data_IF_054387916390
#
_entry.id   IF_054387916390
#
_cell.length_a   1.000
_cell.length_b   1.000
_cell.length_c   1.000
_cell.angle_alpha   90.00
_cell.angle_beta   90.00
_cell.angle_gamma   90.00
#
_symmetry.space_group_name_H-M   'P 1'
#
loop_
_entity.id
_entity.type
_entity.pdbx_description
1 polymer ?
#
# COMPACT_ATOMS: atom_id res chain seq x y z
N UNK A 1 -17.38 -1.53 -6.96
CA UNK A 1 -18.60 -2.28 -6.57
C UNK A 1 -19.69 -1.52 -6.51
N UNK A 2 -20.78 -1.48 -6.88
CA UNK A 2 -21.75 -0.74 -7.27
C UNK A 2 -22.88 -1.35 -5.51
N UNK A 3 -22.68 -0.08 -4.33
CA UNK A 3 -22.89 -0.64 -3.02
C UNK A 3 -24.35 -0.03 -3.38
N UNK A 4 -25.40 -0.44 -3.58
CA UNK A 4 -26.64 -0.28 -3.32
C UNK A 4 -27.12 0.67 -1.90
N UNK A 5 -26.16 0.93 -0.79
CA UNK A 5 -26.20 1.77 0.14
C UNK A 5 -26.70 3.20 -0.06
N UNK A 6 -27.72 3.75 1.06
CA UNK A 6 -28.46 5.16 0.78
C UNK A 6 -27.91 5.57 1.78
N UNK A 7 -27.76 6.71 2.71
CA UNK A 7 -27.81 7.45 3.69
C UNK A 7 -28.80 7.09 4.66
N UNK A 8 -28.57 6.86 5.55
CA UNK A 8 -29.75 6.27 6.25
C UNK A 8 -30.76 7.79 7.21
N UNK A 9 -30.21 8.86 7.69
CA UNK A 9 -30.46 10.32 7.49
C UNK A 9 -29.84 11.42 7.32
N UNK A 10 -30.32 12.72 7.66
CA UNK A 10 -29.65 14.07 7.17
C UNK A 10 -28.33 14.23 7.69
N UNK A 11 -27.82 13.57 8.53
CA UNK A 11 -26.66 13.68 9.24
C UNK A 11 -25.13 12.88 8.26
N UNK A 12 -25.79 11.77 7.60
CA UNK A 12 -24.87 11.08 6.73
C UNK A 12 -25.34 11.27 5.09
N UNK A 13 -26.68 11.97 4.74
CA UNK A 13 -26.49 12.84 3.57
C UNK A 13 -25.57 13.74 3.42
N UNK A 14 -25.40 14.60 5.09
CA UNK A 14 -24.67 16.07 4.54
C UNK A 14 -23.33 15.30 4.67
N UNK A 15 -22.81 14.59 5.68
CA UNK A 15 -21.71 13.63 5.27
C UNK A 15 -21.12 13.26 4.03
N UNK A 16 -22.23 12.45 3.17
CA UNK A 16 -21.88 11.88 2.00
C UNK A 16 -22.00 13.67 0.76
N UNK A 17 -22.42 14.29 1.42
CA UNK A 17 -21.87 15.46 0.05
C UNK A 17 -20.80 16.33 1.04
N UNK A 18 -20.36 16.29 2.38
CA UNK A 18 -18.92 17.13 2.44
C UNK A 18 -18.05 16.28 1.53
N UNK A 19 -18.51 14.90 1.54
CA UNK A 19 -17.26 14.04 1.24
C UNK A 19 -17.21 14.35 -0.48
N UNK A 20 -18.38 14.31 -1.38
CA UNK A 20 -18.38 15.01 -2.58
C UNK A 20 -17.78 15.95 -3.01
N UNK A 21 -17.85 17.03 -2.08
CA UNK A 21 -16.86 17.87 -2.25
C UNK A 21 -15.54 18.31 -1.58
N UNK A 22 -15.28 17.76 -1.04
CA UNK A 22 -13.78 17.42 -0.02
C UNK A 22 -13.75 18.61 0.88
N UNK A 23 -14.77 18.56 1.20
CA UNK A 23 -15.00 19.70 2.52
C UNK A 23 -15.06 18.93 3.78
N UNK A 24 -13.42 18.58 4.26
CA UNK A 24 -13.40 17.87 5.42
C UNK A 24 -13.80 18.41 6.73
N UNK A 25 -13.62 20.19 6.52
CA UNK A 25 -14.44 20.95 7.87
C UNK A 25 -15.71 20.78 8.07
N UNK A 26 -16.50 20.82 6.93
CA UNK A 26 -17.78 20.03 7.17
C UNK A 26 -17.85 18.84 7.34
N UNK A 27 -17.51 18.11 6.81
CA UNK A 27 -17.54 16.42 7.39
C UNK A 27 -17.15 16.22 9.05
N UNK A 28 -16.14 16.99 9.39
CA UNK A 28 -15.91 16.52 11.02
C UNK A 28 -16.29 17.58 12.14
N UNK A 29 -17.11 18.68 11.40
CA UNK A 29 -18.28 19.41 11.97
C UNK A 29 -19.63 18.58 12.75
N UNK A 30 -19.46 17.74 11.18
CA UNK A 30 -21.19 16.62 11.26
C UNK A 30 -20.34 15.88 12.61
N UNK A 31 -19.70 15.55 11.95
CA UNK A 31 -19.19 14.10 12.75
C UNK A 31 -18.74 14.64 14.64
N UNK A 32 -18.34 15.59 14.66
CA UNK A 32 -18.00 15.81 16.24
C UNK A 32 -19.69 16.40 16.51
N UNK A 33 -20.53 16.68 15.92
CA UNK A 33 -22.05 16.37 16.41
C UNK A 33 -23.16 15.48 16.50
N UNK A 34 -22.33 14.63 15.47
CA UNK A 34 -23.13 13.52 15.67
C UNK A 34 -23.47 12.97 16.35
N UNK A 35 -24.70 11.89 16.76
CA UNK A 35 -24.22 10.86 17.54
C UNK A 35 -23.73 9.79 16.95
N UNK A 36 -22.78 9.18 17.76
CA UNK A 36 -22.45 7.59 17.41
C UNK A 36 -22.65 6.49 17.96
N UNK A 37 -22.49 5.29 17.36
CA UNK A 37 -23.36 4.32 18.01
C UNK A 37 -22.01 3.04 17.83
N UNK A 38 -20.95 3.00 18.77
CA UNK A 38 -20.16 2.10 19.06
C UNK A 38 -20.75 0.55 19.12
N UNK A 39 -20.32 -0.20 18.45
CA UNK A 39 -20.89 -1.42 18.88
C UNK A 39 -20.25 -2.30 19.59
N UNK A 40 -21.18 -2.72 20.46
CA UNK A 40 -20.86 -3.61 21.77
C UNK A 40 -20.76 -5.16 21.74
N UNK A 41 -19.87 -5.86 22.41
CA UNK A 41 -19.47 -7.26 22.15
C UNK A 41 -20.59 -7.64 23.15
N UNK A 42 -21.89 -9.17 23.09
CA UNK A 42 -23.08 -9.17 23.67
C UNK A 42 -22.74 -9.52 25.22
N UNK A 43 -20.89 -9.52 25.73
CA UNK A 43 -20.53 -10.13 26.64
C UNK A 43 -19.57 -8.85 26.92
N UNK A 44 -19.10 -8.24 28.46
CA UNK A 44 -18.24 -7.11 28.48
C UNK A 44 -17.30 -8.58 28.70
N UNK A 45 -15.79 -7.81 27.89
CA UNK A 45 -14.17 -8.44 27.55
C UNK A 45 -14.65 -9.47 26.90
N UNK A 46 -15.45 -9.92 26.08
CA UNK A 46 -15.66 -10.72 24.67
C UNK A 46 -14.94 -10.22 24.01
N UNK A 47 -14.18 -11.57 22.84
CA UNK A 47 -13.33 -10.47 21.65
C UNK A 47 -13.85 -10.38 20.77
N UNK A 48 -13.43 -9.36 20.08
CA UNK A 48 -13.77 -8.56 19.12
C UNK A 48 -14.62 -9.78 17.65
N UNK A 49 -15.24 -9.67 16.76
CA UNK A 49 -15.45 -10.65 15.95
C UNK A 49 -14.45 -10.59 15.42
N UNK A 50 -13.97 -11.51 14.75
CA UNK A 50 -12.51 -11.90 13.79
C UNK A 50 -12.72 -11.93 12.21
N UNK A 51 -14.16 -11.87 11.84
CA UNK A 51 -14.53 -11.65 10.65
C UNK A 51 -14.47 -10.01 10.43
N UNK A 52 -14.33 -8.93 10.92
CA UNK A 52 -13.65 -7.70 11.00
C UNK A 52 -12.58 -7.90 10.68
N UNK A 53 -11.27 -6.89 9.83
CA UNK A 53 -10.39 -6.60 9.74
C UNK A 53 -10.28 -5.59 10.60
N UNK A 54 -9.93 -5.22 11.94
CA UNK A 54 -9.23 -3.93 12.43
C UNK A 54 -8.15 -4.13 12.83
N UNK A 55 -6.92 -3.08 12.54
CA UNK A 55 -5.64 -3.14 12.32
C UNK A 55 -5.55 -2.96 13.89
N UNK A 56 -4.53 -3.88 13.88
CA UNK A 56 -3.90 -4.15 16.07
C UNK A 56 -3.59 -3.05 16.19
N UNK A 57 -4.33 -2.28 17.28
CA UNK A 57 -3.88 -1.59 18.26
C UNK A 57 -5.40 -0.78 18.90
N UNK A 58 -4.82 0.58 19.38
CA UNK A 58 -6.24 0.80 20.25
C UNK A 58 -6.91 2.28 19.40
N UNK A 59 -7.79 1.08 18.53
CA UNK A 59 -9.04 1.57 17.60
C UNK A 59 -10.62 1.73 18.15
N UNK A 60 -10.91 2.55 17.56
CA UNK A 60 -12.41 2.41 17.97
C UNK A 60 -13.36 2.45 17.07
N UNK A 61 -14.55 1.59 16.56
CA UNK A 61 -15.38 1.63 15.51
C UNK A 61 -16.69 2.09 15.74
N UNK A 62 -17.00 3.48 15.09
CA UNK A 62 -18.17 3.45 15.48
C UNK A 62 -19.22 3.98 14.03
N UNK A 63 -20.20 3.97 14.47
CA UNK A 63 -21.69 4.44 12.95
C UNK A 63 -22.08 5.18 13.52
N UNK A 64 -22.08 6.41 12.41
CA UNK A 64 -23.18 7.50 12.27
C UNK A 64 -25.02 7.00 12.28
N UNK A 65 -25.24 5.63 12.10
CA UNK A 65 -26.52 5.57 12.36
C UNK A 65 -26.55 4.14 12.48
N UNK A 66 -27.53 3.17 12.92
CA UNK A 66 -27.64 2.29 13.65
C UNK A 66 -28.04 1.36 11.95
N UNK A 67 -28.66 1.85 11.38
CA UNK A 67 -28.81 1.62 9.76
C UNK A 67 -28.05 1.19 9.22
N UNK A 68 -26.83 1.62 9.06
CA UNK A 68 -25.47 1.73 8.88
C UNK A 68 -24.61 0.23 9.55
N UNK A 69 -24.73 0.44 11.09
CA UNK A 69 -24.30 -0.54 11.76
C UNK A 69 -24.83 -2.07 11.72
N UNK A 70 -26.32 -1.81 11.37
CA UNK A 70 -26.80 -3.02 10.66
C UNK A 70 -26.64 -3.92 9.59
N UNK A 71 -26.65 -2.89 8.52
CA UNK A 71 -25.60 -3.13 7.36
C UNK A 71 -24.38 -3.66 6.89
N UNK A 72 -23.50 -3.45 8.30
CA UNK A 72 -22.43 -3.95 7.88
C UNK A 72 -22.47 -5.28 9.20
N UNK A 73 -22.33 -5.14 10.45
CA UNK A 73 -22.84 -6.05 11.27
C UNK A 73 -23.92 -6.75 11.86
N UNK A 74 -24.87 -6.66 11.13
CA UNK A 74 -26.12 -7.75 10.95
C UNK A 74 -26.02 -9.05 11.12
N UNK A 75 -25.86 -9.39 12.05
CA UNK A 75 -26.34 -11.20 12.61
C UNK A 75 -24.89 -11.16 13.18
N UNK A 76 -24.32 -9.97 13.20
CA UNK A 76 -22.70 -10.21 14.41
C UNK A 76 -22.93 -9.69 15.69
N UNK A 77 -23.16 -8.48 15.51
CA UNK A 77 -23.45 -7.69 16.58
C UNK A 77 -24.98 -6.92 16.59
N UNK A 78 -25.29 -7.57 18.31
CA UNK A 78 -26.41 -7.50 18.54
C UNK A 78 -27.13 -6.14 19.19
N UNK A 79 -25.85 -5.81 19.79
CA UNK A 79 -25.98 -4.69 20.73
C UNK A 79 -24.69 -3.43 20.48
N UNK A 80 -25.45 -2.43 20.94
CA UNK A 80 -24.24 -0.76 20.55
C UNK A 80 -24.36 0.44 21.64
N UNK A 81 -23.86 0.74 22.14
CA UNK A 81 -23.60 1.64 22.93
C UNK A 81 -23.54 3.07 22.42
N UNK A 82 -24.87 4.13 22.77
CA UNK A 82 -24.81 5.52 22.23
C UNK A 82 -23.77 6.29 22.80
N UNK A 83 -22.78 7.37 21.85
CA UNK A 83 -21.62 8.12 22.16
C UNK A 83 -21.92 9.31 21.51
N UNK A 84 -20.95 10.16 21.44
CA UNK A 84 -20.33 11.01 20.62
C UNK A 84 -18.68 11.11 21.19
N UNK A 85 -18.15 11.86 19.83
CA UNK A 85 -16.36 11.98 19.95
C UNK A 85 -16.24 12.83 21.37
N UNK A 86 -17.20 14.32 21.66
CA UNK A 86 -16.57 14.61 23.01
C UNK A 86 -17.11 13.68 24.75
N UNK A 87 -17.69 12.76 24.25
CA UNK A 87 -17.86 11.35 25.23
C UNK A 87 -16.38 10.40 24.99
N UNK A 88 -16.30 9.81 24.14
CA UNK A 88 -15.22 9.28 23.57
C UNK A 88 -13.77 10.18 23.85
N UNK A 89 -13.30 11.52 23.61
CA UNK A 89 -12.67 11.93 24.12
C UNK A 89 -11.84 12.33 25.75
N UNK A 90 -13.18 11.95 26.04
CA UNK A 90 -12.94 11.73 27.93
C UNK A 90 -13.13 10.35 28.30
N UNK A 91 -13.15 9.65 27.44
CA UNK A 91 -12.96 8.10 28.36
C UNK A 91 -11.37 7.16 27.40
N UNK A 92 -11.37 7.53 26.51
CA UNK A 92 -10.56 7.18 25.15
C UNK A 92 -9.15 8.38 25.36
N UNK A 93 -7.89 7.54 25.05
CA UNK A 93 -6.76 8.26 24.75
C UNK A 93 -6.87 9.45 23.48
N UNK A 94 -6.09 10.47 23.17
CA UNK A 94 -6.33 11.19 21.93
C UNK A 94 -5.16 10.48 20.93
N UNK A 95 -4.89 9.22 21.13
CA UNK A 95 -4.27 8.63 19.98
C UNK A 95 -5.16 7.58 19.76
N UNK A 96 -6.28 7.53 20.24
CA UNK A 96 -6.99 6.41 19.51
C UNK A 96 -7.64 6.81 18.30
N UNK A 97 -7.40 5.98 17.09
CA UNK A 97 -7.66 6.06 15.71
C UNK A 97 -9.42 5.31 15.70
N UNK A 98 -10.06 6.67 15.23
CA UNK A 98 -11.26 6.00 14.88
C UNK A 98 -11.60 5.65 13.93
N UNK A 99 -12.27 4.91 13.82
CA UNK A 99 -12.69 3.71 12.04
C UNK A 99 -14.54 4.33 12.08
N UNK A 100 -14.68 5.06 11.77
CA UNK A 100 -16.11 5.93 11.10
C UNK A 100 -16.61 4.87 9.81
N UNK A 101 -17.83 4.38 9.99
CA UNK A 101 -18.33 3.90 9.36
C UNK A 101 -17.73 3.14 8.48
N UNK A 102 -17.06 1.44 8.94
CA UNK A 102 -16.29 1.09 8.08
C UNK A 102 -16.90 0.45 7.45
N UNK A 103 -16.56 0.24 5.83
CA UNK A 103 -17.13 -0.41 4.34
C UNK A 103 -18.48 0.42 4.10
N UNK A 104 -18.38 1.69 4.70
CA UNK A 104 -20.05 2.75 3.92
C UNK A 104 -19.00 3.66 2.99
N UNK A 105 -19.72 3.76 2.28
CA UNK A 105 -19.46 5.25 0.99
C UNK A 105 -18.64 6.92 1.61
N UNK A 106 -19.32 6.65 3.33
CA UNK A 106 -19.21 7.87 4.42
C UNK A 106 -17.95 7.20 5.31
N UNK A 107 -17.38 6.15 5.17
CA UNK A 107 -16.00 6.08 6.03
C UNK A 107 -14.88 6.41 5.87
N UNK A 108 -14.15 6.66 7.05
CA UNK A 108 -13.03 7.52 7.43
C UNK A 108 -12.19 6.63 8.66
N UNK A 109 -11.00 6.76 7.88
CA UNK A 109 -10.21 6.80 9.26
C UNK A 109 -9.16 8.28 10.14
N UNK A 110 -9.39 8.33 11.10
CA UNK A 110 -8.83 9.43 11.99
C UNK A 110 -8.77 9.37 13.02
N UNK A 111 -7.53 10.26 13.53
CA UNK A 111 -7.34 10.28 14.98
C UNK A 111 -8.53 10.96 15.79
N UNK A 112 -8.75 10.47 17.27
CA UNK A 112 -9.81 11.06 17.69
C UNK A 112 -9.40 12.52 18.55
N UNK A 113 -8.20 13.08 18.45
CA UNK A 113 -7.70 14.53 18.81
C UNK A 113 -8.18 14.86 17.60
N UNK A 114 -7.80 14.57 16.38
CA UNK A 114 -7.93 15.00 14.74
C UNK A 114 -9.38 16.12 14.88
N UNK A 115 -10.54 15.28 15.60
CA UNK A 115 -11.47 15.72 14.95
C UNK A 115 -11.80 17.22 15.24
N UNK A 116 -11.25 17.87 16.29
CA UNK A 116 -11.69 19.46 16.37
C UNK A 116 -10.95 20.16 15.67
N UNK A 117 -9.55 19.49 15.25
CA UNK A 117 -8.42 20.58 14.40
C UNK A 117 -9.65 20.45 12.89
N UNK A 118 -9.84 19.31 12.50
CA UNK A 118 -10.26 19.46 11.43
C UNK A 118 -11.33 20.33 11.14
N UNK A 119 -12.55 20.18 12.68
CA UNK A 119 -13.50 21.16 12.54
C UNK A 119 -13.85 22.62 12.46
N UNK A 120 -12.04 23.17 13.71
CA UNK A 120 -11.58 24.18 13.08
C UNK A 120 -11.00 24.58 11.55
N UNK A 121 -10.98 24.20 10.91
CA UNK A 121 -10.04 24.16 9.88
C UNK A 121 -8.56 24.38 9.88
N UNK A 122 -8.09 24.18 11.44
CA UNK A 122 -6.79 23.59 11.34
C UNK A 122 -5.87 22.20 10.75
N UNK A 123 -6.83 21.23 10.37
CA UNK A 123 -5.85 20.61 9.37
C UNK A 123 -7.41 19.81 8.45
N UNK A 124 -7.11 19.27 7.14
CA UNK A 124 -7.69 19.00 6.21
C UNK A 124 -7.71 17.63 6.52
N UNK A 125 -8.63 16.40 6.29
CA UNK A 125 -9.19 15.34 6.13
C UNK A 125 -8.98 14.66 4.49
N UNK A 126 -8.21 13.59 4.96
CA UNK A 126 -7.21 13.09 4.18
C UNK A 126 -8.75 11.73 3.60
N UNK A 127 -8.82 11.70 2.51
CA UNK A 127 -9.72 10.31 2.06
C UNK A 127 -9.42 9.07 2.75
N UNK A 128 -10.09 8.01 3.01
CA UNK A 128 -9.49 6.78 3.46
C UNK A 128 -7.98 6.02 2.33
N UNK A 129 -9.15 6.40 1.13
CA UNK A 129 -7.84 5.83 -0.57
C UNK A 129 -6.99 6.90 -0.09
N UNK A 130 -6.66 8.17 0.12
CA UNK A 130 -5.35 8.74 -0.36
C UNK A 130 -4.75 8.20 1.13
N UNK A 131 -5.18 8.10 2.08
CA UNK A 131 -4.38 7.54 3.58
C UNK A 131 -4.00 6.28 3.40
N UNK A 132 -4.58 5.40 2.73
CA UNK A 132 -4.10 3.96 2.10
C UNK A 132 -3.05 4.22 1.03
N UNK A 133 -3.07 5.24 0.11
CA UNK A 133 -1.63 5.37 -0.77
C UNK A 133 -0.19 5.82 0.11
N UNK A 134 -1.45 7.62 0.58
CA UNK A 134 -0.05 7.89 2.01
C UNK A 134 0.52 6.83 2.82
N UNK A 135 -0.26 5.82 3.29
CA UNK A 135 0.88 5.26 4.10
C UNK A 135 1.51 3.99 3.28
N UNK A 136 0.65 3.59 2.09
CA UNK A 136 1.52 2.79 1.20
C UNK A 136 3.04 3.72 1.24
N UNK A 137 2.68 5.04 0.56
CA UNK A 137 3.84 5.90 0.15
C UNK A 137 4.57 5.93 0.86
N UNK A 138 4.35 6.37 2.21
CA UNK A 138 5.17 5.86 3.62
C UNK A 138 5.76 4.71 4.17
N UNK A 139 5.12 3.59 4.01
CA UNK A 139 5.24 2.32 3.73
C UNK A 139 6.56 2.04 2.86
N UNK A 140 7.06 2.42 1.46
CA UNK A 140 7.71 2.44 0.15
C UNK A 140 8.78 2.98 0.44
N UNK A 141 7.94 4.09 1.24
CA UNK A 141 10.02 4.99 1.65
C UNK A 141 10.51 4.63 2.62
N UNK A 142 10.02 3.78 3.39
CA UNK A 142 10.85 2.92 4.57
C UNK A 142 11.39 1.92 4.21
N UNK A 143 10.84 1.23 2.80
CA UNK A 143 11.45 -0.12 2.46
C UNK A 143 12.69 0.65 1.31
N UNK A 144 12.47 1.73 0.67
CA UNK A 144 13.89 2.80 -0.06
C UNK A 144 14.78 2.45 1.29
N UNK A 145 14.43 3.59 2.47
CA UNK A 145 15.47 3.90 3.55
C UNK A 145 16.49 2.58 3.69
N UNK A 146 15.39 1.17 4.19
CA UNK A 146 15.94 0.19 4.82
C UNK A 146 16.82 -0.53 3.48
N UNK A 147 16.69 -0.16 1.87
CA UNK A 147 17.44 -1.33 1.20
C UNK A 147 18.92 -0.64 0.77
N UNK A 148 18.41 1.01 1.29
CA UNK A 148 19.91 1.49 0.77
C UNK A 148 20.77 1.82 1.92
N UNK A 149 19.92 1.85 3.59
CA UNK A 149 21.04 1.79 4.80
C UNK A 149 21.72 0.15 4.79
N UNK A 150 20.95 -0.94 4.59
CA UNK A 150 21.38 -2.23 4.37
C UNK A 150 22.56 -3.09 3.43
N UNK A 151 22.26 -2.30 1.73
CA UNK A 151 23.46 -1.79 0.97
C UNK A 151 24.43 -1.84 1.09
N UNK A 152 24.23 -0.42 2.19
CA UNK A 152 25.20 0.53 2.60
C UNK A 152 26.15 1.65 1.46
N UNK A 153 25.36 1.71 0.44
CA UNK A 153 25.81 2.31 -0.42
C UNK A 153 25.62 4.20 -0.49
N UNK A 154 26.40 4.98 -1.10
CA UNK A 154 25.93 6.26 -1.15
C UNK A 154 24.53 6.77 -1.64
N UNK A 155 23.49 7.41 -0.83
CA UNK A 155 22.17 7.26 -1.38
C UNK A 155 22.48 8.58 -2.08
N UNK A 156 22.97 9.77 -1.64
CA UNK A 156 23.05 10.88 -2.75
C UNK A 156 24.27 10.54 -4.15
N UNK A 157 24.71 10.00 -4.37
CA UNK A 157 25.56 8.78 -5.50
C UNK A 157 24.11 7.99 -6.10
N UNK A 158 23.55 7.73 -5.39
CA UNK A 158 22.28 6.92 -6.11
C UNK A 158 21.33 7.88 -6.37
N UNK A 159 21.12 9.04 -6.45
CA UNK A 159 20.16 10.11 -6.52
C UNK A 159 20.68 10.47 -7.63
N UNK A 160 21.51 10.98 -7.68
CA UNK A 160 22.56 11.67 -8.73
C UNK A 160 22.75 10.69 -10.19
N UNK A 161 22.84 9.62 -10.03
CA UNK A 161 23.16 8.64 -11.62
C UNK A 161 22.01 9.06 -12.89
N UNK A 162 22.70 9.24 -13.39
CA UNK A 162 21.91 9.47 -14.59
C UNK A 162 22.16 8.27 -15.67
N UNK A 163 20.69 7.89 -16.21
CA UNK A 163 20.81 6.71 -17.29
C UNK A 163 22.31 6.47 -18.49
N UNK A 164 22.70 5.21 -17.91
CA UNK A 164 24.01 5.10 -18.90
C UNK A 164 23.72 3.74 -19.96
N UNK A 165 22.49 3.20 -19.96
CA UNK A 165 22.08 2.09 -21.34
C UNK A 165 20.51 2.72 -22.02
N UNK A 166 20.23 1.77 -22.31
CA UNK A 166 18.88 2.04 -23.37
C UNK A 166 17.86 2.00 -22.31
N UNK A 167 17.92 1.19 -21.36
CA UNK A 167 17.25 0.12 -20.34
C UNK A 167 16.90 1.68 -19.58
N UNK A 168 17.65 2.14 -18.89
CA UNK A 168 17.59 3.09 -18.12
C UNK A 168 17.01 4.55 -18.39
N UNK A 169 17.69 4.59 -19.91
CA UNK A 169 16.83 5.85 -20.77
C UNK A 169 15.47 5.75 -20.96
N UNK A 170 14.83 4.29 -21.16
CA UNK A 170 13.30 4.25 -21.16
C UNK A 170 12.72 4.44 -20.15
N UNK A 171 13.67 4.06 -18.68
CA UNK A 171 12.71 4.07 -17.52
C UNK A 171 12.42 5.74 -16.98
N UNK A 172 13.70 6.23 -17.72
CA UNK A 172 13.92 7.52 -17.06
C UNK A 172 12.74 8.49 -17.68
N UNK A 173 12.25 8.00 -19.33
CA UNK A 173 11.81 8.94 -20.15
C UNK A 173 10.17 8.39 -19.38
N UNK A 174 9.76 7.45 -19.24
CA UNK A 174 8.97 6.92 -18.90
C UNK A 174 8.47 7.62 -17.34
N UNK A 175 9.46 7.56 -15.93
CA UNK A 175 9.20 8.41 -15.10
C UNK A 175 8.92 9.99 -15.80
N UNK A 176 9.49 10.49 -16.34
CA UNK A 176 9.37 11.98 -16.83
C UNK A 176 8.40 12.70 -17.42
N UNK A 177 7.39 11.30 -18.01
CA UNK A 177 6.18 11.29 -18.50
C UNK A 177 5.05 11.00 -17.43
N UNK A 178 5.45 10.32 -16.37
CA UNK A 178 4.71 9.87 -15.61
C UNK A 178 3.75 8.74 -15.98
N UNK A 179 4.44 7.98 -16.79
CA UNK A 179 4.01 6.81 -17.64
C UNK A 179 4.46 5.42 -17.11
N UNK A 180 3.25 4.76 -16.32
CA UNK A 180 3.84 3.69 -15.61
C UNK A 180 3.71 2.57 -16.79
N UNK A 181 3.01 2.02 -17.62
CA UNK A 181 2.79 1.46 -18.33
C UNK A 181 4.33 0.79 -19.16
N UNK A 182 4.33 2.69 -19.80
CA UNK A 182 5.67 2.19 -20.20
C UNK A 182 6.98 1.93 -19.50
N UNK A 183 7.28 1.94 -18.29
CA UNK A 183 7.96 1.81 -17.36
C UNK A 183 8.10 0.11 -17.28
N UNK A 184 7.11 -0.17 -16.88
CA UNK A 184 6.95 -1.78 -16.71
C UNK A 184 7.18 -2.37 -18.05
N UNK A 185 6.54 -1.97 -19.54
CA UNK A 185 7.16 -2.58 -20.68
C UNK A 185 8.34 -2.20 -21.05
N UNK A 186 9.18 -1.33 -20.39
CA UNK A 186 10.65 -1.34 -20.53
C UNK A 186 11.51 -2.55 -19.46
N UNK A 187 10.67 -2.57 -18.71
CA UNK A 187 11.56 -3.70 -17.69
C UNK A 187 11.20 -5.42 -17.85
N UNK A 188 9.80 -5.28 -18.91
CA UNK A 188 9.35 -7.29 -19.13
C UNK A 188 10.27 -7.66 -20.01
N UNK A 189 11.16 -6.77 -20.86
CA UNK A 189 12.00 -7.32 -22.07
C UNK A 189 13.62 -6.92 -21.88
N UNK A 190 13.92 -6.97 -20.46
CA UNK A 190 15.00 -6.80 -19.74
C UNK A 190 15.82 -7.52 -19.31
N UNK A 191 17.04 -7.86 -18.84
CA UNK A 191 17.89 -7.99 -17.87
C UNK A 191 17.72 -7.64 -16.36
N UNK A 192 17.75 -8.13 -15.40
CA UNK A 192 18.11 -7.17 -13.86
C UNK A 192 18.75 -7.93 -13.23
N UNK A 193 19.96 -6.94 -12.67
CA UNK A 193 21.18 -7.86 -11.90
C UNK A 193 20.72 -7.80 -10.54
N UNK A 194 20.56 -8.96 -9.86
CA UNK A 194 19.77 -9.66 -8.50
C UNK A 194 21.54 -9.94 -7.85
N UNK A 195 21.54 -9.19 -6.85
CA UNK A 195 22.54 -9.80 -6.09
C UNK A 195 21.96 -11.06 -5.06
N UNK A 196 23.27 -11.60 -4.67
CA UNK A 196 22.58 -13.21 -4.63
C UNK A 196 23.59 -13.68 -3.08
N UNK A 197 23.22 -14.89 -2.38
CA UNK A 197 24.10 -14.86 -1.55
C UNK A 197 25.29 -15.81 -1.35
N UNK A 198 25.25 -16.67 -2.36
CA UNK A 198 26.22 -17.34 -2.81
C UNK A 198 26.54 -17.35 -4.49
N UNK A 199 27.74 -17.46 -5.32
CA UNK A 199 28.18 -16.92 -6.70
C UNK A 199 27.19 -18.02 -7.08
N UNK A 200 26.32 -17.70 -8.10
CA UNK A 200 25.54 -17.65 -9.66
C UNK A 200 26.05 -17.91 -10.49
N UNK A 201 26.07 -18.97 -11.33
CA UNK A 201 26.75 -18.76 -12.98
C UNK A 201 25.65 -19.41 -14.25
N UNK A 202 24.70 -19.75 -13.92
CA UNK A 202 23.64 -20.07 -14.22
C UNK A 202 22.10 -19.36 -14.10
N UNK A 203 21.85 -18.27 -14.96
CA UNK A 203 20.39 -17.62 -14.85
C UNK A 203 19.47 -18.66 -14.41
N UNK A 204 19.04 -19.48 -15.11
CA UNK A 204 18.05 -20.85 -15.06
C UNK A 204 18.19 -21.47 -13.79
N UNK A 205 19.02 -21.25 -12.86
CA UNK A 205 19.16 -21.78 -11.17
C UNK A 205 17.52 -20.78 -10.69
N UNK A 206 17.68 -19.60 -11.16
CA UNK A 206 16.26 -19.28 -10.69
C UNK A 206 14.70 -19.91 -10.57
N UNK A 207 15.06 -20.76 -11.74
CA UNK A 207 13.49 -21.46 -11.51
C UNK A 207 13.22 -23.30 -10.73
N UNK A 208 14.75 -22.92 -10.06
CA UNK A 208 15.03 -23.72 -8.53
C UNK A 208 14.46 -23.45 -7.25
N UNK A 209 13.88 -24.18 -6.15
CA UNK A 209 14.05 -23.93 -5.01
C UNK A 209 14.96 -23.43 -4.24
N UNK A 210 15.85 -24.01 -4.54
CA UNK A 210 17.26 -23.53 -4.02
C UNK A 210 18.08 -22.24 -4.53
N UNK A 211 17.52 -21.19 -5.55
CA UNK A 211 17.61 -20.07 -5.72
C UNK A 211 18.25 -19.51 -4.45
N UNK A 212 19.45 -18.67 -4.73
CA UNK A 212 19.99 -17.98 -3.20
C UNK A 212 20.15 -16.33 -3.39
N UNK A 213 18.77 -16.33 -3.40
CA UNK A 213 17.94 -14.70 -2.92
C UNK A 213 18.87 -14.03 -1.73
N UNK A 214 19.24 -13.25 -2.11
CA UNK A 214 19.43 -11.84 -1.08
C UNK A 214 18.21 -11.27 -0.88
N UNK A 215 17.99 -11.39 0.76
CA UNK A 215 16.95 -10.44 1.17
C UNK A 215 17.28 -9.32 2.28
N UNK A 216 16.99 -8.67 2.47
CA UNK A 216 16.95 -7.29 3.11
C UNK A 216 16.30 -6.70 3.75
N UNK A 217 16.07 -6.26 5.14
CA UNK A 217 15.29 -6.14 5.96
C UNK A 217 15.34 -7.60 6.80
N UNK A 218 13.63 -7.12 7.84
CA UNK A 218 13.19 -8.70 8.56
C UNK A 218 12.44 -9.16 8.20
N UNK A 219 12.19 -10.37 8.77
CA UNK A 219 11.63 -11.93 8.46
C UNK A 219 9.86 -10.98 8.05
N UNK A 220 9.28 -10.21 8.84
CA UNK A 220 8.31 -9.59 8.65
C UNK A 220 7.59 -8.80 7.02
N UNK A 221 9.06 -8.44 6.83
CA UNK A 221 9.03 -7.33 5.47
C UNK A 221 9.94 -8.05 4.79
N UNK A 222 10.16 -8.91 4.19
CA UNK A 222 11.61 -9.28 3.21
C UNK A 222 11.46 -8.23 2.12
N UNK A 223 12.88 -7.47 1.69
CA UNK A 223 12.93 -6.91 0.58
C UNK A 223 13.56 -7.37 -0.39
N UNK A 224 13.65 -7.80 -1.93
CA UNK A 224 14.07 -8.32 -2.85
C UNK A 224 14.75 -7.40 -3.71
N UNK A 225 16.00 -7.03 -3.67
CA UNK A 225 16.63 -5.49 -4.20
C UNK A 225 17.05 -6.00 -5.59
N UNK A 226 17.05 -5.57 -6.71
CA UNK A 226 17.18 -5.34 -7.98
C UNK A 226 17.61 -4.15 -8.45
N UNK A 227 18.03 -4.45 -9.66
CA UNK A 227 19.25 -3.29 -10.45
C UNK A 227 19.08 -3.63 -11.99
N UNK A 228 18.88 -2.14 -12.60
CA UNK A 228 18.77 -2.52 -13.87
C UNK A 228 20.10 -2.11 -14.34
N UNK A 229 21.53 -2.39 -13.94
CA UNK A 229 22.59 -2.46 -14.45
C UNK A 229 23.77 -3.07 -12.81
N UNK A 230 24.85 -3.48 -13.71
CA UNK A 230 25.87 -3.16 -12.33
C UNK A 230 26.57 -2.02 -12.07
N UNK A 231 26.52 -1.03 -12.76
CA UNK A 231 26.91 0.07 -12.50
C UNK A 231 26.14 0.40 -11.48
N UNK A 232 25.15 0.50 -10.93
CA UNK A 232 23.58 0.60 -10.17
C UNK A 232 23.72 0.24 -9.23
N UNK A 233 24.32 -0.97 -9.36
CA UNK A 233 24.39 -2.03 -8.32
C UNK A 233 25.57 -1.76 -7.26
N UNK A 234 26.93 -1.05 -8.07
CA UNK A 234 28.32 -1.04 -7.71
C UNK A 234 28.02 0.49 -6.67
N UNK A 235 27.03 1.56 -7.17
CA UNK A 235 26.84 2.84 -6.61
C UNK A 235 26.11 2.51 -5.40
N UNK A 236 25.16 1.87 -5.51
CA UNK A 236 24.35 1.37 -4.25
C UNK A 236 24.66 0.83 -2.87
N UNK A 237 25.14 -0.63 -3.31
CA UNK A 237 25.37 -1.92 -2.81
C UNK A 237 26.90 -1.63 -1.97
N UNK A 238 27.89 -1.52 -0.93
CA UNK A 238 29.12 -1.85 -0.88
C UNK A 238 29.75 -3.02 -0.91
N UNK A 239 30.63 -3.86 -1.37
CA UNK A 239 31.38 -4.82 -1.32
C UNK A 239 31.48 -6.18 -1.95
N UNK A 240 31.08 -5.56 -3.15
CA UNK A 240 30.69 -6.28 -4.19
C UNK A 240 30.14 -7.84 -4.31
N UNK A 241 28.68 -7.63 -3.83
CA UNK A 241 27.97 -8.54 -3.88
C UNK A 241 28.38 -9.56 -4.86
N UNK A 242 28.20 -11.10 -4.76
CA UNK A 242 27.76 -11.46 -5.78
C UNK A 242 26.55 -11.52 -6.31
N UNK A 243 26.33 -11.64 -7.37
CA UNK A 243 25.21 -10.63 -8.84
C UNK A 243 24.91 -12.32 -9.48
N UNK A 244 23.92 -11.96 -9.85
CA UNK A 244 23.47 -12.66 -11.58
C UNK A 244 22.67 -12.06 -12.41
N UNK A 245 22.71 -11.71 -13.57
CA UNK A 245 21.74 -11.08 -14.50
C UNK A 245 20.80 -12.11 -14.93
N UNK A 246 19.30 -11.91 -14.63
CA UNK A 246 18.37 -12.96 -14.92
C UNK A 246 17.08 -11.57 -16.11
N UNK A 247 16.68 -12.74 -16.76
CA UNK A 247 15.43 -11.75 -17.25
C UNK A 247 14.61 -11.38 -16.36
N UNK A 248 14.37 -9.61 -15.91
CA UNK A 248 12.72 -9.34 -15.36
C UNK A 248 11.46 -10.42 -15.50
N UNK A 249 11.31 -10.66 -16.46
CA UNK A 249 9.67 -11.67 -16.51
C UNK A 249 10.34 -13.01 -15.69
N UNK A 250 11.29 -13.77 -15.52
CA UNK A 250 12.19 -15.14 -14.80
C UNK A 250 11.83 -14.82 -13.59
N UNK A 251 12.13 -13.62 -13.12
CA UNK A 251 12.27 -13.34 -11.80
C UNK A 251 10.97 -12.96 -11.37
N UNK A 252 9.77 -12.13 -11.50
CA UNK A 252 8.72 -12.52 -11.50
C UNK A 252 7.86 -13.59 -11.07
N UNK A 253 8.47 -14.68 -12.32
CA UNK A 253 7.43 -15.96 -12.53
C UNK A 253 8.03 -16.47 -11.17
N UNK A 254 8.91 -16.50 -10.76
CA UNK A 254 9.81 -17.18 -10.10
C UNK A 254 9.88 -16.71 -8.13
N UNK A 255 8.96 -15.43 -7.90
CA UNK A 255 9.07 -15.02 -6.74
C UNK A 255 8.82 -15.97 -6.14
N UNK A 256 9.98 -15.63 -5.10
CA UNK A 256 10.16 -16.24 -4.20
C UNK A 256 8.24 -16.52 -2.71
N UNK A 257 7.99 -15.50 -3.04
CA UNK A 257 6.73 -15.89 -2.24
C UNK A 257 6.16 -14.46 -2.22
N UNK A 258 4.48 -14.37 -2.02
CA UNK A 258 3.40 -12.80 -1.91
C UNK A 258 4.17 -11.78 -1.04
N UNK A 259 5.08 -12.12 0.31
CA UNK A 259 4.92 -11.14 1.28
C UNK A 259 6.99 -10.61 1.23
N UNK A 260 7.20 -11.37 0.00
CA UNK A 260 8.61 -10.41 -0.57
C UNK A 260 8.37 -9.09 -1.41
N UNK A 261 9.01 -7.99 -1.02
CA UNK A 261 8.61 -6.42 -1.34
C UNK A 261 9.28 -6.67 -2.72
N UNK A 262 9.22 -5.78 -4.11
CA UNK A 262 10.18 -6.02 -5.09
C UNK A 262 10.70 -4.59 -5.08
N UNK A 263 11.85 -4.54 -5.11
CA UNK A 263 12.60 -3.25 -4.53
C UNK A 263 13.99 -2.65 -5.94
N UNK A 264 13.37 -2.46 -7.25
CA UNK A 264 14.58 -1.61 -8.84
C UNK A 264 14.97 -0.71 -8.15
N UNK A 265 16.40 -0.77 -8.24
CA UNK A 265 16.79 0.77 -7.99
C UNK A 265 16.88 1.35 -7.13
N UNK A 266 17.14 0.97 -5.47
CA UNK A 266 16.51 1.38 -4.49
C UNK A 266 17.38 3.12 -4.25
N UNK A 267 16.44 4.28 -4.26
CA UNK A 267 17.38 5.85 -3.55
C UNK A 267 17.98 6.55 -5.17
N UNK A 268 17.36 5.82 -6.47
CA UNK A 268 17.18 6.58 -7.73
C UNK A 268 16.70 7.16 -8.36
N UNK A 269 16.55 7.83 -9.22
CA UNK A 269 15.34 8.54 -10.14
C UNK A 269 14.40 7.28 -11.11
N UNK A 270 15.19 6.26 -11.15
CA UNK A 270 14.06 5.30 -11.74
C UNK A 270 14.01 3.84 -11.29
N UNK A 271 13.74 4.53 -9.68
CA UNK A 271 13.22 3.60 -8.64
C UNK A 271 11.57 2.51 -9.02
N UNK A 272 11.43 1.53 -8.99
CA UNK A 272 10.33 0.70 -8.61
C UNK A 272 10.23 -0.01 -7.11
N UNK A 273 9.22 0.18 -6.25
CA UNK A 273 9.49 -0.34 -5.48
C UNK A 273 7.80 -1.29 -5.02
N UNK A 274 7.11 -2.39 -5.66
CA UNK A 274 6.36 -3.23 -5.88
C UNK A 274 6.06 -4.08 -4.34
N UNK A 275 4.83 -3.81 -3.65
CA UNK A 275 4.19 -4.60 -2.97
C UNK A 275 4.50 -6.07 -3.09
N UNK A 276 4.40 -6.82 -2.45
CA UNK A 276 4.37 -8.69 -2.97
C UNK A 276 3.20 -9.31 -3.60
N UNK A 277 2.41 -8.96 -3.21
CA UNK A 277 0.85 -9.49 -3.89
C UNK A 277 0.90 -8.88 -4.91
N UNK A 278 1.37 -7.51 -5.38
CA UNK A 278 0.94 -7.22 -6.86
C UNK A 278 2.49 -7.84 -7.79
N UNK A 279 3.12 -8.65 -7.04
CA UNK A 279 4.06 -9.18 -8.32
C UNK A 279 2.63 -10.43 -8.78
N UNK A 280 2.55 -11.76 -8.26
CA UNK A 280 1.20 -12.35 -8.92
C UNK A 280 0.49 -11.20 -10.10
N UNK A 281 -0.12 -10.45 -9.09
CA UNK A 281 -1.28 -9.70 -10.21
C UNK A 281 -0.78 -9.36 -11.36
N UNK A 282 1.00 -8.25 -11.96
CA UNK A 282 1.88 -8.25 -13.16
C UNK A 282 1.88 -9.54 -13.69
N UNK A 283 2.05 -11.07 -12.87
CA UNK A 283 2.21 -12.17 -13.77
C UNK A 283 1.05 -12.25 -14.72
N UNK A 284 -0.27 -11.94 -13.79
CA UNK A 284 -1.54 -12.78 -14.43
C UNK A 284 -1.99 -11.52 -15.57
N UNK A 285 -1.53 -10.58 -15.43
CA UNK A 285 -2.20 -9.49 -16.89
C UNK A 285 -0.86 -9.31 -17.64
N UNK A 286 0.66 -10.00 -17.45
CA UNK A 286 1.37 -10.15 -18.99
C UNK A 286 0.71 -11.76 -19.16
N UNK A 287 0.28 -12.35 -18.58
CA UNK A 287 0.29 -13.54 -19.85
C UNK A 287 -1.24 -13.45 -20.09
N UNK A 288 -2.56 -12.81 -20.07
CA UNK A 288 -3.46 -12.51 -20.41
C UNK A 288 -3.48 -11.17 -21.43
N UNK A 289 -2.50 -10.27 -21.45
CA UNK A 289 -1.92 -9.48 -22.89
C UNK A 289 -1.60 -10.08 -23.63
N UNK A 290 -0.55 -11.45 -23.27
CA UNK A 290 0.04 -11.79 -24.58
C UNK A 290 -0.97 -13.30 -24.87
N UNK A 291 -2.13 -13.48 -24.37
CA UNK A 291 -3.13 -14.31 -24.64
C UNK A 291 -3.78 -13.73 -25.73
N UNK A 292 -3.76 -12.98 -25.54
CA UNK A 292 -5.28 -11.38 -26.46
C UNK A 292 -4.51 -11.10 -27.73
N UNK A 293 -2.89 -11.38 -27.01
CA UNK A 293 -1.79 -11.44 -28.99
C UNK A 293 -1.77 -11.88 -29.48
N UNK A 294 -2.39 -13.47 -29.27
CA UNK A 294 -2.69 -14.33 -30.40
C UNK A 294 -2.75 -13.82 -31.32
N UNK A 295 -2.52 -14.43 -33.05
CA UNK A 295 -2.23 -14.17 -34.46
C UNK A 295 -3.21 -13.39 -34.58
N UNK A 296 -3.38 -12.47 -35.08
CA UNK A 296 -4.74 -11.67 -36.39
C UNK A 296 -3.86 -12.99 -37.69
N UNK A 297 -4.98 -13.62 -37.70
CA UNK A 297 -4.83 -14.60 -39.04
C UNK A 297 -4.86 -13.71 -39.80
N UNK A 298 -4.28 -13.45 -40.81
CA UNK A 298 -4.11 -12.21 -42.16
C UNK A 298 -4.79 -14.00 -43.20
N UNK A 299 -5.64 -13.03 -43.80
CA UNK A 299 -6.57 -13.75 -44.69
C UNK A 299 -5.40 -13.43 -46.21
#
# INVERSE_FOLDING_TARGET
>A
MDYGWQPADEAESEMLAALKANDSRRYARLLRSATLYMPAPPDPGSPWPPSLPLPEGNHAIVFTSTDGLDWILGGVVETYTETTVATLAETRSPDTQLVVNPGLPIGVFLGLGEVDDLAEGRQSLVPIEDVQDAMVDEVLAEVRRLAVAELGGDADAASELKPANQLEERLHDAVSRLDFDEFLLALIGADVVLPVTEPVTDPQRIERDDFPWRFLGDEESPVVPMFSSERVLDTIAVGNPPRISVSFLDVLVHWPSNDHVLCLNPGTSIELTLPGDSVPELVSALAEAAAAGGPATGA
#
